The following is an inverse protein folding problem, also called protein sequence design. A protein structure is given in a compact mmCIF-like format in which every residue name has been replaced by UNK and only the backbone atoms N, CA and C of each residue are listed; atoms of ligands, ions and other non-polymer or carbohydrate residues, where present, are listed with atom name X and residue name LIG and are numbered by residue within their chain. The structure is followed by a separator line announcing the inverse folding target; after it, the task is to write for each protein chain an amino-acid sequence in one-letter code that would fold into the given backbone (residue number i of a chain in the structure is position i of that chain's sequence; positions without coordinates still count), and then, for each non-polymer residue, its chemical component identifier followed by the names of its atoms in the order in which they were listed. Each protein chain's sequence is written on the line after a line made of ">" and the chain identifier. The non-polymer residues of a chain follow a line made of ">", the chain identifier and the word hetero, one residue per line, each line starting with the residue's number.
data_IF_275937331435
#
_entry.id   IF_275937331435
#
_cell.length_a   1.000
_cell.length_b   1.000
_cell.length_c   1.000
_cell.angle_alpha   90.00
_cell.angle_beta   90.00
_cell.angle_gamma   90.00
#
_symmetry.space_group_name_H-M   'P 1'
#
loop_
_entity.id
_entity.type
_entity.pdbx_description
1 polymer ?
#
# COMPACT_ATOMS: atom_id res chain seq x y z
N UNK A 1 9.16 -6.58 -29.70
CA UNK A 1 8.72 -5.99 -28.66
C UNK A 1 7.87 -8.01 -28.27
N UNK A 2 9.16 -8.08 -27.07
CA UNK A 2 8.52 -9.63 -26.62
C UNK A 2 7.12 -10.04 -26.32
N UNK A 3 6.11 -10.45 -27.07
CA UNK A 3 4.97 -11.11 -26.34
C UNK A 3 4.68 -11.78 -25.42
N UNK A 4 3.96 -12.06 -24.65
CA UNK A 4 3.64 -12.42 -23.20
C UNK A 4 3.11 -14.00 -23.78
N UNK A 5 4.37 -15.25 -23.38
CA UNK A 5 3.69 -16.56 -23.29
C UNK A 5 2.50 -16.86 -23.15
N UNK A 6 1.91 -17.87 -23.97
CA UNK A 6 0.81 -18.03 -23.73
C UNK A 6 0.86 -20.27 -23.25
N UNK A 7 0.25 -20.38 -21.99
CA UNK A 7 -0.02 -21.57 -21.17
C UNK A 7 -1.22 -22.55 -21.41
N UNK A 8 -1.55 -23.29 -22.03
CA UNK A 8 -2.45 -23.82 -22.62
C UNK A 8 -3.10 -24.91 -21.34
N UNK A 9 -3.87 -25.16 -20.28
CA UNK A 9 -4.62 -25.66 -19.04
C UNK A 9 -2.44 -26.62 -18.58
N UNK A 10 -2.08 -25.36 -17.99
CA UNK A 10 -1.10 -25.92 -17.46
C UNK A 10 -1.62 -26.74 -15.94
N UNK A 11 -0.19 -28.19 -15.84
CA UNK A 11 -0.91 -28.71 -14.81
C UNK A 11 -0.38 -27.92 -13.24
N UNK A 12 -0.83 -28.18 -12.34
CA UNK A 12 -0.50 -27.35 -11.30
C UNK A 12 0.43 -27.23 -10.32
N UNK A 13 1.66 -28.39 -10.75
CA UNK A 13 2.91 -28.78 -10.80
C UNK A 13 3.75 -27.25 -11.24
N UNK A 14 3.02 -26.73 -12.74
CA UNK A 14 3.94 -25.94 -12.96
C UNK A 14 3.42 -24.32 -12.71
N UNK A 15 2.29 -24.16 -11.96
CA UNK A 15 1.72 -22.89 -10.92
C UNK A 15 2.81 -22.51 -10.13
N UNK A 16 3.73 -22.83 -9.48
CA UNK A 16 4.51 -22.25 -8.76
C UNK A 16 5.60 -21.46 -9.94
N UNK A 17 5.95 -21.72 -10.87
CA UNK A 17 7.01 -21.15 -11.89
C UNK A 17 6.07 -19.98 -12.59
N UNK A 18 4.57 -20.40 -12.80
CA UNK A 18 3.87 -19.21 -13.29
C UNK A 18 3.02 -18.18 -12.63
N UNK A 19 3.52 -18.77 -11.02
CA UNK A 19 2.74 -17.60 -10.31
C UNK A 19 4.18 -16.42 -9.73
N UNK A 20 5.34 -16.89 -10.00
CA UNK A 20 6.43 -16.48 -9.70
C UNK A 20 6.76 -15.11 -9.94
N UNK A 21 7.20 -14.14 -9.26
CA UNK A 21 7.28 -12.51 -9.54
C UNK A 21 8.96 -12.81 -9.83
N UNK A 22 9.13 -11.52 -10.59
CA UNK A 22 10.83 -11.22 -11.15
C UNK A 22 11.58 -10.94 -10.34
N UNK A 23 11.86 -11.42 -9.65
CA UNK A 23 13.13 -11.08 -8.52
C UNK A 23 14.12 -10.37 -8.91
N UNK A 24 14.90 -9.22 -8.54
CA UNK A 24 16.61 -9.17 -9.05
C UNK A 24 17.08 -9.35 -7.55
N UNK A 25 18.23 -9.60 -7.61
CA UNK A 25 19.07 -9.78 -6.85
C UNK A 25 19.30 -8.85 -5.76
N UNK A 26 18.85 -8.76 -4.48
CA UNK A 26 18.09 -7.97 -3.83
C UNK A 26 19.29 -7.89 -2.45
N UNK A 27 20.74 -9.18 -2.06
CA UNK A 27 21.64 -8.60 -1.01
C UNK A 27 22.36 -7.39 -1.07
N UNK A 28 22.74 -7.01 -2.24
CA UNK A 28 23.72 -5.99 -2.53
C UNK A 28 23.28 -4.36 -2.40
N UNK A 29 22.02 -4.70 -2.47
CA UNK A 29 20.68 -3.04 -2.05
C UNK A 29 20.56 -3.23 -0.54
N UNK A 30 20.48 -4.61 0.34
CA UNK A 30 20.47 -4.32 1.64
C UNK A 30 21.56 -4.17 2.03
N UNK A 31 23.04 -4.19 2.20
CA UNK A 31 24.07 -3.37 2.71
C UNK A 31 23.93 -1.97 2.41
N UNK A 32 23.66 -1.76 1.28
CA UNK A 32 24.13 -0.04 0.81
C UNK A 32 23.10 0.77 1.61
N UNK A 33 21.42 -0.25 2.16
CA UNK A 33 20.46 0.36 2.18
C UNK A 33 20.99 0.42 4.02
N UNK A 34 21.18 -0.44 4.32
CA UNK A 34 21.89 -0.56 5.77
C UNK A 34 22.60 0.49 6.24
N UNK A 35 23.83 0.81 5.09
CA UNK A 35 24.81 1.60 5.56
C UNK A 35 24.20 3.14 5.75
N UNK A 36 23.19 4.01 4.22
CA UNK A 36 22.82 4.09 4.78
C UNK A 36 21.68 4.98 5.78
N UNK A 37 20.76 3.80 6.82
CA UNK A 37 20.04 4.06 7.24
C UNK A 37 21.02 4.42 8.66
N UNK A 38 22.22 3.58 9.02
CA UNK A 38 23.35 3.93 9.93
C UNK A 38 23.67 5.15 10.00
N UNK A 39 24.06 6.11 8.71
CA UNK A 39 24.67 7.10 8.53
C UNK A 39 23.84 8.10 8.63
N UNK A 40 22.62 8.24 8.96
CA UNK A 40 21.60 9.15 8.97
C UNK A 40 21.21 9.35 10.55
N UNK A 41 21.18 7.96 10.89
CA UNK A 41 21.02 7.88 12.30
C UNK A 41 21.75 8.08 13.20
N UNK A 42 22.65 8.11 12.91
CA UNK A 42 24.50 8.92 13.91
C UNK A 42 24.29 10.63 13.57
N UNK A 43 23.97 10.75 12.34
CA UNK A 43 24.54 11.79 11.65
C UNK A 43 23.58 13.04 11.18
N UNK A 44 22.23 12.83 11.25
CA UNK A 44 21.34 13.60 11.56
C UNK A 44 21.10 14.68 9.96
N UNK A 45 20.37 15.55 9.86
CA UNK A 45 20.90 16.53 8.47
C UNK A 45 22.03 16.41 7.80
N UNK A 46 22.99 16.66 9.17
CA UNK A 46 24.66 16.48 8.03
C UNK A 46 25.02 15.08 7.60
N UNK A 47 23.95 14.44 7.66
CA UNK A 47 24.33 12.88 6.95
C UNK A 47 23.36 12.85 5.57
N UNK A 48 22.05 13.30 6.04
CA UNK A 48 21.13 14.01 4.99
C UNK A 48 22.01 14.61 4.11
N UNK A 49 22.74 15.65 4.13
CA UNK A 49 23.20 16.79 3.09
C UNK A 49 24.60 15.93 2.48
N UNK A 50 25.36 15.32 2.81
CA UNK A 50 26.51 13.90 2.52
C UNK A 50 25.75 12.97 1.47
N UNK A 51 24.92 12.68 1.82
CA UNK A 51 24.09 11.72 0.93
C UNK A 51 23.54 12.22 -0.15
N UNK A 52 22.39 12.68 0.20
CA UNK A 52 21.72 14.00 -1.12
C UNK A 52 22.39 14.12 -1.91
N UNK A 53 23.62 14.82 -1.49
CA UNK A 53 24.73 15.38 -2.60
C UNK A 53 25.62 14.29 -3.48
N UNK A 54 25.80 12.87 -2.75
CA UNK A 54 26.45 12.11 -3.15
C UNK A 54 25.24 11.13 -4.49
N UNK A 55 24.36 11.29 -4.04
CA UNK A 55 23.24 9.99 -4.52
C UNK A 55 22.64 11.24 -6.06
N UNK A 56 21.80 12.31 -5.56
CA UNK A 56 21.40 12.93 -6.11
C UNK A 56 21.59 14.17 -7.27
N UNK A 57 23.14 14.50 -6.94
CA UNK A 57 23.87 15.66 -7.20
C UNK A 57 23.08 16.91 -7.02
N UNK A 58 22.35 17.52 -6.29
CA UNK A 58 21.48 18.32 -6.04
C UNK A 58 21.74 18.62 -4.26
N UNK A 59 21.90 19.21 -4.13
CA UNK A 59 21.48 19.44 -2.27
C UNK A 59 20.26 21.06 -2.27
N UNK A 60 19.02 20.77 -1.83
CA UNK A 60 18.20 21.96 -1.34
C UNK A 60 18.90 22.36 -0.74
N UNK A 61 18.54 23.52 -0.36
CA UNK A 61 19.72 24.91 0.90
C UNK A 61 18.61 24.65 2.13
N UNK A 62 17.06 24.18 1.86
CA UNK A 62 16.67 23.48 3.12
C UNK A 62 15.93 22.10 2.64
N UNK A 63 15.91 21.30 3.26
CA UNK A 63 14.60 20.21 2.92
C UNK A 63 13.52 20.57 3.30
N UNK A 64 12.91 21.19 4.01
CA UNK A 64 11.49 21.59 4.49
C UNK A 64 10.89 22.60 3.52
N UNK A 65 10.14 22.42 2.62
CA UNK A 65 9.50 23.66 1.29
C UNK A 65 8.19 24.09 2.38
N UNK A 66 8.49 25.45 2.17
CA UNK A 66 7.70 26.45 3.05
C UNK A 66 6.25 26.21 2.08
N UNK A 67 5.56 26.76 3.06
CA UNK A 67 3.69 27.18 2.49
C UNK A 67 4.12 28.12 1.72
N UNK A 68 4.71 28.96 1.48
CA UNK A 68 4.57 30.07 0.23
C UNK A 68 5.19 29.48 -0.84
N UNK A 69 6.43 28.31 -0.89
CA UNK A 69 6.92 27.96 -1.95
C UNK A 69 5.79 27.01 -2.54
N UNK A 70 4.83 26.18 -1.69
CA UNK A 70 4.23 25.22 -2.45
C UNK A 70 2.87 25.81 -2.92
N UNK A 71 2.17 27.32 -2.20
CA UNK A 71 1.48 28.62 -2.69
C UNK A 71 1.74 28.73 -4.74
N UNK A 72 3.01 28.88 -4.33
CA UNK A 72 3.44 29.80 -5.53
C UNK A 72 3.53 28.47 -6.70
N UNK A 73 3.64 26.95 -6.14
CA UNK A 73 3.79 25.52 -7.13
C UNK A 73 2.48 25.71 -7.59
N UNK A 74 2.23 25.71 -7.16
CA UNK A 74 0.21 25.37 -7.19
C UNK A 74 -0.47 26.70 -8.14
N UNK A 75 -0.10 27.66 -8.66
CA UNK A 75 -0.10 28.38 -9.68
C UNK A 75 0.04 27.61 -11.24
N UNK A 76 1.14 27.04 -10.86
CA UNK A 76 1.11 26.22 -12.08
C UNK A 76 0.61 24.79 -12.88
N UNK A 77 -0.04 24.49 -11.60
CA UNK A 77 -1.29 23.50 -11.87
C UNK A 77 -2.42 23.76 -12.98
N UNK A 78 -2.87 23.11 -13.72
CA UNK A 78 -3.53 23.60 -14.70
C UNK A 78 -4.87 23.66 -14.30
N UNK A 79 -5.79 24.46 -14.49
CA UNK A 79 -7.31 24.21 -13.88
C UNK A 79 -8.25 22.59 -13.81
N UNK A 80 -7.98 22.42 -14.81
CA UNK A 80 -8.53 21.33 -15.38
C UNK A 80 -8.31 19.98 -14.53
N UNK A 81 -6.47 20.12 -14.16
CA UNK A 81 -6.18 19.27 -13.45
C UNK A 81 -6.83 19.36 -12.36
N UNK A 82 -6.38 20.91 -11.29
CA UNK A 82 -7.33 21.11 -10.17
C UNK A 82 -8.41 20.54 -10.01
N UNK A 83 -9.49 20.64 -11.19
CA UNK A 83 -10.99 20.11 -11.10
C UNK A 83 -10.88 18.85 -11.15
N UNK A 84 -9.84 17.79 -11.39
CA UNK A 84 -9.90 16.49 -11.59
C UNK A 84 -9.39 15.82 -10.20
N UNK A 85 -8.41 16.64 -9.07
CA UNK A 85 -7.93 16.24 -8.48
C UNK A 85 -9.33 16.75 -7.18
N UNK A 86 -10.09 17.74 -7.28
CA UNK A 86 -11.10 17.73 -6.52
C UNK A 86 -11.97 16.77 -6.64
N UNK A 87 -12.28 16.04 -7.94
CA UNK A 87 -13.46 15.45 -8.00
C UNK A 87 -12.78 13.93 -7.42
N UNK A 88 -11.72 13.57 -7.53
CA UNK A 88 -10.83 12.38 -6.91
C UNK A 88 -10.77 12.01 -5.62
N UNK A 89 -10.17 13.74 -4.75
CA UNK A 89 -10.43 13.37 -3.67
C UNK A 89 -11.67 13.25 -3.03
N UNK A 90 -12.89 14.17 -3.32
CA UNK A 90 -14.03 13.95 -2.94
C UNK A 90 -14.53 12.31 -3.29
N UNK A 91 -14.34 11.60 -4.10
CA UNK A 91 -14.84 9.90 -4.54
C UNK A 91 -13.74 9.38 -3.08
N UNK A 92 -12.83 9.71 -2.89
CA UNK A 92 -11.68 8.84 -2.09
C UNK A 92 -12.22 9.31 -0.47
N UNK A 93 -12.58 10.61 -0.24
CA UNK A 93 -12.98 10.63 1.18
C UNK A 93 -14.08 9.89 1.47
N UNK A 94 -14.87 9.85 0.38
CA UNK A 94 -16.05 9.45 0.54
C UNK A 94 -16.69 7.88 1.14
N UNK A 95 -15.51 7.42 0.38
CA UNK A 95 -14.93 6.01 0.85
C UNK A 95 -14.31 5.79 1.55
N UNK A 96 -13.24 6.41 1.93
CA UNK A 96 -12.65 6.64 3.29
C UNK A 96 -13.23 6.51 4.92
N UNK A 97 -14.09 8.10 4.71
CA UNK A 97 -15.00 7.80 5.61
C UNK A 97 -15.63 7.05 6.38
N UNK A 98 -15.91 6.41 5.50
CA UNK A 98 -17.01 4.85 5.29
C UNK A 98 -16.59 3.70 6.08
N UNK A 99 -15.03 3.88 6.21
CA UNK A 99 -14.41 2.57 6.75
C UNK A 99 -13.77 2.86 8.23
N UNK A 100 -14.12 4.07 8.71
CA UNK A 100 -13.98 4.58 10.34
C UNK A 100 -14.82 3.51 10.95
N UNK A 101 -14.06 2.85 12.08
CA UNK A 101 -14.53 1.56 12.62
C UNK A 101 -15.49 2.38 13.66
N UNK A 102 -16.15 1.46 14.47
CA UNK A 102 -17.39 1.55 14.95
C UNK A 102 -16.20 0.99 16.37
N UNK A 103 -16.76 1.94 17.69
CA UNK A 103 -16.39 1.21 18.85
C UNK A 103 -17.09 -0.37 19.22
N UNK A 104 -16.42 -0.93 19.51
CA UNK A 104 -16.76 -2.18 20.29
C UNK A 104 -16.90 -2.41 21.85
N UNK A 105 -18.02 -2.76 22.15
CA UNK A 105 -18.48 -2.67 23.50
C UNK A 105 -18.89 -4.02 24.05
N UNK A 106 -19.06 -4.81 25.05
CA UNK A 106 -19.21 -5.86 25.57
C UNK A 106 -19.28 -5.88 27.23
N UNK A 107 -20.68 -6.46 27.42
CA UNK A 107 -20.36 -7.22 29.11
C UNK A 107 -20.28 -8.37 28.90
N UNK A 108 -19.11 -8.98 29.39
CA UNK A 108 -18.68 -10.36 28.85
C UNK A 108 -19.13 -11.28 29.48
N UNK A 109 -19.72 -11.14 30.91
CA UNK A 109 -20.59 -11.43 31.81
C UNK A 109 -20.75 -10.15 33.05
N UNK A 110 -21.80 -10.53 33.87
CA UNK A 110 -22.39 -9.19 34.53
C UNK A 110 -21.29 -8.70 35.64
N UNK A 111 -20.86 -7.16 35.19
CA UNK A 111 -19.96 -6.47 36.01
C UNK A 111 -18.64 -6.24 35.13
N UNK A 112 -18.69 -6.86 33.92
CA UNK A 112 -16.93 -7.11 33.34
C UNK A 112 -17.36 -7.03 31.99
N UNK A 113 -17.16 -5.47 31.74
CA UNK A 113 -17.20 -4.59 30.61
C UNK A 113 -15.88 -4.06 29.78
N UNK A 114 -15.82 -4.57 28.86
CA UNK A 114 -14.90 -4.53 28.05
C UNK A 114 -14.94 -3.80 26.53
N UNK A 115 -14.21 -3.16 26.06
CA UNK A 115 -14.45 -1.88 24.80
C UNK A 115 -13.22 -1.93 24.45
N UNK A 116 -13.25 -1.81 23.35
CA UNK A 116 -12.67 -1.31 22.30
C UNK A 116 -12.20 -0.31 21.53
N UNK A 117 -11.43 0.73 21.38
CA UNK A 117 -11.28 1.62 20.33
C UNK A 117 -10.82 1.70 19.47
N UNK A 118 -10.98 2.69 18.27
CA UNK A 118 -9.81 2.75 17.35
C UNK A 118 -9.23 4.39 17.16
N UNK A 119 -8.06 4.60 17.47
CA UNK A 119 -7.12 5.39 17.91
C UNK A 119 -6.30 6.18 16.67
N UNK A 120 -6.23 6.95 16.56
CA UNK A 120 -5.47 7.50 15.01
C UNK A 120 -3.86 7.19 15.80
N UNK A 121 -2.80 7.12 14.97
CA UNK A 121 -1.23 6.79 15.09
C UNK A 121 -1.28 9.05 15.28
N UNK A 122 -0.09 9.14 16.01
CA UNK A 122 0.37 10.58 16.29
C UNK A 122 0.55 11.48 15.09
N UNK A 123 2.11 10.83 14.42
CA UNK A 123 2.16 11.23 13.55
C UNK A 123 2.66 10.12 12.37
N UNK A 124 2.03 10.42 10.92
CA UNK A 124 2.13 9.54 9.97
C UNK A 124 3.12 10.49 9.23
N UNK A 125 4.07 9.58 8.51
CA UNK A 125 4.95 9.68 7.41
C UNK A 125 4.98 9.51 6.09
N UNK A 126 4.39 10.18 4.95
CA UNK A 126 3.97 9.92 3.70
C UNK A 126 5.65 9.58 2.72
N UNK A 127 6.01 8.94 2.03
CA UNK A 127 6.47 8.92 1.20
C UNK A 127 6.00 8.43 0.00
N UNK A 128 6.30 9.65 -0.59
CA UNK A 128 5.62 10.62 -2.46
C UNK A 128 7.30 9.98 -3.49
N UNK A 129 7.01 8.59 -4.34
CA UNK A 129 8.35 8.33 -5.04
C UNK A 129 8.16 9.80 -5.83
N UNK A 130 8.84 10.38 -6.77
CA UNK A 130 9.56 10.73 -7.51
C UNK A 130 10.27 10.10 -8.94
N UNK A 131 10.62 11.08 -9.80
CA UNK A 131 11.49 10.32 -10.90
C UNK A 131 10.78 10.36 -12.62
N UNK A 132 10.96 9.54 -12.69
CA UNK A 132 10.45 9.46 -14.27
C UNK A 132 8.40 10.09 -14.47
N UNK A 133 7.54 10.09 -13.54
CA UNK A 133 6.46 10.32 -13.09
C UNK A 133 6.06 11.46 -11.83
N UNK A 134 5.41 12.43 -12.02
CA UNK A 134 5.25 12.85 -10.55
C UNK A 134 3.69 12.04 -10.01
N UNK A 135 3.85 11.23 -8.97
CA UNK A 135 2.67 10.53 -8.48
C UNK A 135 2.27 11.21 -7.65
N UNK A 136 1.15 12.35 -8.03
CA UNK A 136 0.37 13.04 -6.98
C UNK A 136 -0.95 12.19 -6.55
N UNK A 137 -1.24 11.22 -7.66
CA UNK A 137 -2.22 10.33 -7.16
C UNK A 137 -2.02 9.79 -5.69
N UNK A 138 -0.74 9.16 -5.60
CA UNK A 138 -0.46 8.82 -4.30
C UNK A 138 -0.28 9.52 -3.24
N UNK A 139 -0.62 10.66 -3.30
CA UNK A 139 -0.86 11.91 -2.34
C UNK A 139 -2.06 11.45 -1.79
N UNK A 140 -3.11 12.18 -2.75
CA UNK A 140 -4.46 11.58 -2.23
C UNK A 140 -4.38 10.02 -1.49
N UNK A 141 -3.93 9.02 -1.76
CA UNK A 141 -4.30 7.85 -1.42
C UNK A 141 -3.91 7.53 -0.05
N UNK A 142 -3.21 8.25 0.47
CA UNK A 142 -2.42 8.64 1.52
C UNK A 142 -2.75 9.52 2.72
N UNK A 143 -3.00 10.60 2.30
CA UNK A 143 -2.87 12.02 3.13
C UNK A 143 -4.51 11.69 3.11
N UNK A 144 -5.40 11.33 2.54
CA UNK A 144 -6.80 11.67 2.55
C UNK A 144 -7.43 10.88 4.11
N UNK A 145 -7.07 9.20 3.62
CA UNK A 145 -6.90 8.38 4.67
C UNK A 145 -6.12 8.64 6.45
N UNK A 146 -5.20 9.25 6.47
CA UNK A 146 -4.74 9.56 7.53
C UNK A 146 -5.22 10.86 8.03
N UNK A 147 -5.87 11.67 7.04
CA UNK A 147 -6.06 12.88 8.20
C UNK A 147 -7.70 12.11 8.54
N UNK A 148 -8.59 11.61 7.47
CA UNK A 148 -10.09 10.81 8.33
C UNK A 148 -10.08 10.17 9.10
N UNK A 149 -8.84 9.68 9.75
CA UNK A 149 -8.38 8.77 11.11
C UNK A 149 -8.02 9.95 11.89
N UNK A 150 -7.53 10.90 11.61
CA UNK A 150 -7.57 11.68 12.85
C UNK A 150 -5.79 12.25 13.13
N UNK A 151 -5.01 11.38 12.08
CA UNK A 151 -3.51 11.96 12.86
C UNK A 151 -3.34 13.06 12.96
N UNK A 152 -2.57 13.88 14.42
CA UNK A 152 -2.28 14.81 14.89
C UNK A 152 -1.32 15.60 13.54
N UNK A 153 -0.33 15.11 13.18
CA UNK A 153 0.70 15.13 12.22
C UNK A 153 0.96 14.31 10.64
N UNK A 154 0.40 14.79 9.57
CA UNK A 154 0.79 14.48 8.48
C UNK A 154 2.03 14.81 7.66
N UNK A 155 3.23 13.94 7.80
CA UNK A 155 4.87 14.92 7.04
C UNK A 155 4.64 13.68 5.72
N UNK A 156 5.50 14.70 4.47
CA UNK A 156 5.65 14.08 3.29
C UNK A 156 6.88 14.56 3.18
N UNK A 157 7.46 13.39 2.51
CA UNK A 157 8.81 13.39 2.05
C UNK A 157 8.76 13.04 0.44
N UNK A 158 9.23 13.60 -0.66
CA UNK A 158 9.23 13.30 -2.05
C UNK A 158 10.94 13.95 -2.29
N UNK A 159 11.20 12.87 -3.72
CA UNK A 159 12.53 13.80 -3.94
C UNK A 159 12.13 15.19 -5.06
N UNK A 160 13.11 15.44 -5.29
CA UNK A 160 13.32 16.93 -5.83
C UNK A 160 13.42 16.22 -7.84
N UNK A 161 13.10 17.06 -8.70
CA UNK A 161 13.95 16.42 -10.12
C UNK A 161 15.08 17.43 -10.11
N UNK A 162 15.75 16.90 -10.98
CA UNK A 162 17.30 17.18 -11.29
C UNK A 162 17.71 18.89 -11.28
N UNK A 163 16.17 19.79 -11.42
CA UNK A 163 16.06 21.46 -11.02
C UNK A 163 15.67 21.15 -9.92
N UNK A 164 16.44 20.90 -9.07
CA UNK A 164 16.53 20.91 -7.49
C UNK A 164 14.45 21.45 -7.29
N UNK A 165 13.58 20.73 -8.02
CA UNK A 165 12.01 21.18 -7.60
C UNK A 165 11.33 20.01 -7.64
N UNK A 166 10.66 20.03 -6.32
CA UNK A 166 8.89 19.25 -6.43
C UNK A 166 8.02 19.62 -7.73
N UNK A 167 7.74 18.78 -8.44
CA UNK A 167 6.87 18.61 -9.36
C UNK A 167 5.15 19.85 -8.54
N UNK A 168 4.64 20.53 -9.51
CA UNK A 168 4.25 21.61 -8.81
C UNK A 168 2.63 20.71 -8.19
N UNK A 169 2.53 19.48 -9.11
CA UNK A 169 1.21 19.02 -8.73
C UNK A 169 1.31 18.37 -7.37
N UNK A 170 2.35 17.50 -6.96
CA UNK A 170 2.71 16.83 -5.94
C UNK A 170 2.64 18.13 -4.77
N UNK A 171 2.54 19.56 -4.60
CA UNK A 171 2.60 20.71 -3.52
C UNK A 171 1.58 20.79 -3.29
N UNK A 172 0.93 20.72 -5.08
CA UNK A 172 -0.97 21.27 -4.84
C UNK A 172 -1.58 20.48 -4.30
N UNK A 173 -1.32 18.92 -4.47
CA UNK A 173 -1.99 17.52 -4.13
C UNK A 173 -1.69 17.58 -2.45
N UNK A 174 -0.80 18.11 -1.97
CA UNK A 174 -0.40 17.93 -0.41
C UNK A 174 -1.07 18.65 0.07
N UNK A 175 -1.02 20.42 -0.36
CA UNK A 175 -2.32 21.29 0.47
C UNK A 175 -3.64 21.01 0.52
N UNK A 176 -4.07 20.14 -0.83
CA UNK A 176 -5.47 20.22 -1.49
C UNK A 176 -5.55 19.15 -0.29
N UNK A 177 -5.13 18.22 0.14
CA UNK A 177 -5.35 16.88 1.17
C UNK A 177 -5.14 17.29 2.81
N UNK A 178 -4.20 18.60 2.75
CA UNK A 178 -4.26 19.06 4.18
C UNK A 178 -2.52 18.47 5.00
N UNK A 179 -1.56 17.89 4.07
CA UNK A 179 -0.29 17.57 4.54
C UNK A 179 0.08 18.90 5.24
N UNK A 180 0.91 18.94 6.20
CA UNK A 180 1.00 19.79 7.68
C UNK A 180 2.61 20.16 6.81
N UNK A 181 3.31 19.05 6.67
CA UNK A 181 5.09 19.92 6.29
C UNK A 181 5.55 18.67 5.12
N UNK A 182 5.79 19.56 4.25
CA UNK A 182 6.22 18.65 2.88
C UNK A 182 8.27 18.81 3.16
N UNK A 183 9.00 17.85 2.75
CA UNK A 183 10.47 17.47 2.57
C UNK A 183 10.80 17.14 1.03
N UNK A 184 11.76 17.98 0.60
CA UNK A 184 12.68 17.96 -0.60
C UNK A 184 13.16 16.92 0.01
N UNK A 185 13.18 15.62 0.06
CA UNK A 185 13.85 14.46 0.29
C UNK A 185 13.59 13.26 0.04
N UNK A 186 14.17 12.12 -1.23
CA UNK A 186 13.95 10.67 -1.70
C UNK A 186 14.40 9.74 -1.29
N UNK A 187 14.48 8.50 -1.79
CA UNK A 187 15.55 7.66 -1.22
C UNK A 187 15.47 7.09 0.21
N UNK A 188 16.30 5.99 0.33
CA UNK A 188 16.32 5.43 1.44
C UNK A 188 16.94 6.54 2.77
N UNK A 189 17.31 7.19 2.51
CA UNK A 189 17.88 8.62 3.60
C UNK A 189 16.10 9.00 3.95
N UNK A 190 15.24 8.69 3.45
CA UNK A 190 13.75 9.95 3.79
C UNK A 190 13.37 8.66 4.47
N UNK A 191 13.51 7.87 4.12
CA UNK A 191 13.07 6.73 5.23
C UNK A 191 13.83 6.45 6.21
N UNK A 192 15.26 6.63 6.28
CA UNK A 192 16.03 6.69 7.78
C UNK A 192 15.22 8.29 8.79
N UNK A 193 15.53 9.52 8.04
CA UNK A 193 14.76 10.59 8.80
C UNK A 193 13.72 10.51 9.25
N UNK A 194 12.57 9.98 8.37
CA UNK A 194 11.36 9.61 8.94
C UNK A 194 11.12 8.68 10.56
N UNK A 195 11.96 8.01 10.32
CA UNK A 195 12.30 6.43 11.01
C UNK A 195 12.88 7.04 12.43
N UNK A 196 14.07 7.69 12.46
CA UNK A 196 14.80 8.19 13.54
C UNK A 196 14.42 9.61 14.24
N UNK A 197 14.04 10.67 13.16
CA UNK A 197 14.51 11.65 13.30
C UNK A 197 15.99 12.54 13.06
N UNK A 198 15.99 13.45 12.58
CA UNK A 198 16.51 14.51 12.39
C UNK A 198 16.46 15.96 12.83
N UNK A 199 17.61 17.03 12.78
CA UNK A 199 16.76 18.29 13.45
C UNK A 199 16.18 18.84 12.58
N UNK A 200 15.79 18.71 10.95
CA UNK A 200 15.02 19.05 10.29
C UNK A 200 13.22 18.34 10.07
N UNK A 201 14.01 16.86 10.11
CA UNK A 201 12.25 15.99 9.37
C UNK A 201 12.02 15.39 10.98
N UNK A 202 10.84 15.44 11.86
CA UNK A 202 10.66 14.90 12.85
C UNK A 202 10.39 13.07 12.41
N UNK A 203 10.67 12.62 13.56
CA UNK A 203 10.56 11.19 13.52
C UNK A 203 8.67 10.80 13.72
N UNK A 204 8.47 9.91 12.70
CA UNK A 204 7.10 9.27 12.91
C UNK A 204 6.89 8.27 13.49
N UNK A 205 5.35 8.43 13.30
CA UNK A 205 4.80 6.76 14.62
C UNK A 205 4.72 5.36 13.16
N UNK A 206 4.28 6.13 12.25
CA UNK A 206 5.13 4.92 10.86
C UNK A 206 4.76 5.26 9.53
N UNK A 207 5.37 4.51 8.75
CA UNK A 207 5.78 5.53 7.10
C UNK A 207 4.58 4.70 6.62
N UNK A 208 4.12 5.21 5.21
CA UNK A 208 3.37 5.00 4.00
C UNK A 208 3.83 5.26 2.77
N UNK A 209 3.27 4.51 2.14
CA UNK A 209 3.83 5.12 0.72
C UNK A 209 4.53 4.19 -0.24
N UNK A 210 4.14 3.44 -1.67
CA UNK A 210 5.06 2.71 -2.70
C UNK A 210 6.73 3.62 -2.58
N UNK A 211 7.26 3.25 -3.46
CA UNK A 211 8.77 2.87 -3.65
C UNK A 211 9.28 2.27 -4.49
N UNK A 212 10.23 2.51 -5.01
CA UNK A 212 11.93 1.90 -5.80
C UNK A 212 12.37 0.65 -4.66
N UNK A 213 12.97 -0.51 -5.00
CA UNK A 213 13.70 -1.42 -4.15
C UNK A 213 14.48 -0.86 -3.18
N UNK A 214 15.38 0.52 -3.39
CA UNK A 214 16.00 0.89 -2.03
C UNK A 214 15.45 1.65 -0.70
N UNK A 215 13.79 1.97 -0.79
CA UNK A 215 13.15 2.65 -0.36
C UNK A 215 12.60 1.62 0.08
N UNK A 216 11.65 0.34 -0.73
CA UNK A 216 11.11 -0.83 0.13
C UNK A 216 12.28 -1.25 1.37
N UNK A 217 13.24 -1.40 0.61
CA UNK A 217 14.36 -2.46 1.92
C UNK A 217 14.95 -1.42 3.03
N UNK A 218 14.64 -0.21 2.40
CA UNK A 218 14.80 0.88 3.26
C UNK A 218 13.64 0.08 4.80
N UNK A 219 12.51 0.75 4.15
CA UNK A 219 11.29 0.38 5.05
C UNK A 219 11.26 -1.15 5.82
N UNK A 220 11.90 -1.87 5.43
CA UNK A 220 11.90 -3.50 6.01
C UNK A 220 13.00 -3.49 6.57
N UNK A 221 13.88 -2.85 6.50
CA UNK A 221 15.44 -3.02 7.75
C UNK A 221 14.94 -2.29 8.73
N UNK A 222 14.17 -0.65 8.39
CA UNK A 222 13.75 0.28 9.54
C UNK A 222 12.44 -0.21 10.43
N UNK A 223 11.27 -1.45 9.70
CA UNK A 223 10.38 -1.27 10.04
C UNK A 223 10.78 -3.07 11.02
N UNK A 224 11.85 -2.97 11.07
CA UNK A 224 11.91 -4.95 12.05
C UNK A 224 12.31 -4.51 13.06
N UNK A 225 12.79 -3.02 13.56
CA UNK A 225 13.04 -2.52 15.19
C UNK A 225 12.68 -1.39 14.73
N UNK A 226 12.53 -0.19 14.55
CA UNK A 226 12.61 1.13 14.63
C UNK A 226 11.52 2.07 14.08
N UNK A 227 10.59 1.53 13.61
CA UNK A 227 9.17 2.12 13.09
C UNK A 227 8.05 1.32 12.23
N UNK A 228 7.07 1.44 12.99
CA UNK A 228 5.99 0.89 12.19
C UNK A 228 6.00 1.14 10.68
N UNK A 229 5.47 0.22 9.83
CA UNK A 229 5.62 0.60 8.12
C UNK A 229 3.50 -0.10 7.93
N UNK A 230 3.73 0.19 6.37
CA UNK A 230 2.36 -0.01 6.03
C UNK A 230 2.40 -1.32 5.46
N UNK A 231 2.57 -1.67 4.17
CA UNK A 231 2.44 -2.85 3.75
C UNK A 231 3.78 -3.77 3.08
N UNK A 232 4.14 -4.91 3.03
CA UNK A 232 4.99 -5.19 2.04
C UNK A 232 5.00 -4.67 0.52
N UNK A 233 5.70 -4.18 -0.43
CA UNK A 233 5.58 -3.74 -1.39
C UNK A 233 6.62 -4.34 -2.39
N UNK A 234 6.23 -4.55 -3.76
CA UNK A 234 7.53 -4.73 -4.99
C UNK A 234 6.85 -3.95 -5.76
N UNK A 235 7.31 -4.94 -6.86
CA UNK A 235 6.95 -4.18 -8.84
C UNK A 235 5.42 -4.31 -8.57
N UNK A 236 4.85 -3.51 -9.23
CA UNK A 236 3.22 -3.27 -9.44
C UNK A 236 2.31 -4.60 -10.45
N UNK A 237 1.70 -5.20 -10.11
CA UNK A 237 1.41 -6.05 -10.90
C UNK A 237 -0.68 -6.16 -11.10
N UNK A 238 -0.84 -6.40 -12.18
CA UNK A 238 -2.49 -7.26 -12.75
C UNK A 238 -2.47 -8.28 -13.15
N UNK A 239 -3.56 -8.57 -12.88
CA UNK A 239 -4.27 -10.07 -13.41
C UNK A 239 -5.47 -9.92 -13.91
N UNK A 240 -5.88 -10.02 -15.26
CA UNK A 240 -7.14 -10.18 -15.34
C UNK A 240 -7.81 -11.08 -15.81
N UNK A 241 -9.18 -11.81 -15.18
CA UNK A 241 -9.53 -12.53 -15.63
C UNK A 241 -10.90 -12.29 -16.63
N UNK A 242 -10.76 -13.63 -17.44
CA UNK A 242 -11.69 -13.17 -18.63
C UNK A 242 -12.73 -14.40 -19.12
N UNK A 243 -13.54 -14.45 -19.76
CA UNK A 243 -14.65 -15.52 -20.17
C UNK A 243 -14.83 -14.75 -21.65
N UNK A 244 -15.77 -15.49 -22.60
CA UNK A 244 -16.02 -15.58 -23.66
C UNK A 244 -16.68 -14.06 -24.20
N UNK A 245 -17.51 -13.67 -23.06
CA UNK A 245 -17.99 -12.17 -23.19
C UNK A 245 -17.30 -11.05 -22.77
N UNK A 246 -16.17 -11.06 -22.56
CA UNK A 246 -14.97 -10.56 -22.16
C UNK A 246 -14.47 -9.14 -23.56
N UNK A 247 -14.34 -8.28 -23.45
CA UNK A 247 -13.60 -7.95 -25.42
C UNK A 247 -12.01 -7.96 -25.08
N UNK A 248 -11.59 -8.39 -25.78
CA UNK A 248 -10.03 -8.77 -25.86
C UNK A 248 -9.14 -7.59 -25.88
N UNK A 249 -9.99 -6.11 -26.62
CA UNK A 249 -9.51 -4.81 -26.44
C UNK A 249 -9.26 -4.33 -24.99
N UNK A 250 -9.96 -4.65 -23.61
CA UNK A 250 -10.55 -3.66 -23.06
C UNK A 250 -9.07 -4.40 -21.96
N UNK A 251 -9.02 -5.97 -22.30
CA UNK A 251 -8.11 -6.87 -21.34
C UNK A 251 -6.97 -6.35 -21.74
N UNK A 252 -6.25 -5.93 -23.31
CA UNK A 252 -4.96 -5.65 -23.68
C UNK A 252 -4.94 -4.25 -23.33
N UNK A 253 -6.36 -3.01 -23.07
CA UNK A 253 -5.42 -2.25 -22.52
C UNK A 253 -5.12 -2.00 -21.06
N UNK A 254 -6.05 -3.04 -19.98
CA UNK A 254 -5.59 -3.18 -18.93
C UNK A 254 -4.15 -3.53 -18.43
N UNK A 255 -3.78 -4.45 -19.45
CA UNK A 255 -2.26 -5.55 -19.20
C UNK A 255 -1.24 -4.67 -19.66
N UNK A 256 -1.93 -3.13 -20.37
CA UNK A 256 -0.90 -2.00 -21.08
C UNK A 256 -0.75 -0.77 -19.90
N UNK A 257 -1.25 -0.51 -19.61
CA UNK A 257 -1.78 0.25 -18.21
C UNK A 257 -0.59 -0.45 -16.90
N UNK A 258 -0.83 -1.52 -16.88
CA UNK A 258 -0.22 -1.75 -15.76
C UNK A 258 1.53 -2.29 -16.35
N UNK A 259 1.19 -2.57 -17.43
CA UNK A 259 2.80 -2.39 -17.85
C UNK A 259 3.50 -1.58 -18.56
N UNK A 260 2.88 -0.52 -18.31
CA UNK A 260 3.63 1.19 -18.34
C UNK A 260 4.29 1.42 -17.31
N UNK A 261 4.10 0.88 -16.03
CA UNK A 261 4.57 1.38 -14.46
C UNK A 261 5.71 1.35 -14.84
N UNK A 262 6.60 -0.31 -15.00
CA UNK A 262 8.10 0.26 -14.69
C UNK A 262 8.67 -1.51 -15.46
N UNK A 263 9.65 -1.13 -15.79
CA UNK A 263 10.22 -2.90 -16.87
C UNK A 263 10.03 -4.29 -15.81
N UNK A 264 10.22 -4.10 -14.38
CA UNK A 264 9.33 -5.06 -13.48
C UNK A 264 8.13 -5.49 -13.19
N UNK A 265 7.32 -4.64 -13.64
CA UNK A 265 5.82 -4.92 -13.45
C UNK A 265 5.80 -6.28 -14.42
N UNK A 266 4.50 -6.74 -13.81
CA UNK A 266 3.84 -8.12 -14.24
C UNK A 266 2.73 -8.31 -14.77
N UNK A 267 2.37 -7.77 -16.32
CA UNK A 267 0.72 -8.19 -16.19
C UNK A 267 0.21 -9.81 -16.56
N UNK A 268 -0.76 -10.55 -16.40
CA UNK A 268 -0.99 -11.44 -16.61
C UNK A 268 -2.38 -11.46 -16.84
N UNK A 269 -2.82 -12.15 -17.98
CA UNK A 269 -4.11 -12.63 -18.55
C UNK A 269 -4.61 -14.11 -18.67
N UNK A 270 -5.28 -14.41 -17.92
CA UNK A 270 -6.06 -15.51 -17.51
C UNK A 270 -7.66 -16.08 -18.21
N UNK A 271 -7.53 -16.58 -19.24
CA UNK A 271 -8.67 -16.29 -20.44
C UNK A 271 -9.43 -18.22 -20.51
N UNK A 272 -10.39 -18.23 -21.43
CA UNK A 272 -11.27 -19.43 -21.31
C UNK A 272 -10.33 -19.93 -22.79
N UNK A 273 -9.96 -19.13 -23.71
CA UNK A 273 -9.72 -20.22 -24.72
C UNK A 273 -8.21 -19.70 -25.67
N UNK A 274 -7.57 -20.14 -26.38
CA UNK A 274 -6.81 -19.90 -27.05
C UNK A 274 -6.80 -18.74 -27.95
N UNK A 275 -8.33 -19.09 -28.80
CA UNK A 275 -8.31 -17.95 -30.11
C UNK A 275 -8.55 -16.06 -29.19
N UNK A 276 -9.13 -15.98 -27.40
CA UNK A 276 -9.09 -15.12 -26.69
C UNK A 276 -8.00 -14.50 -26.58
N UNK A 277 -6.92 -15.26 -26.31
CA UNK A 277 -5.39 -15.03 -25.85
C UNK A 277 -5.07 -14.34 -27.42
N UNK A 278 -5.03 -15.08 -28.30
CA UNK A 278 -4.53 -14.33 -29.23
C UNK A 278 -5.22 -13.19 -30.25
N UNK A 279 -6.47 -13.12 -30.12
CA UNK A 279 -6.74 -11.82 -30.10
C UNK A 279 -6.59 -10.54 -29.52
N UNK A 280 -6.03 -10.49 -27.38
CA UNK A 280 -5.78 -10.07 -26.78
C UNK A 280 -3.76 -10.08 -27.01
N UNK A 281 -3.50 -10.26 -27.74
CA UNK A 281 -1.92 -10.51 -27.84
C UNK A 281 -2.05 -9.36 -29.04
N UNK A 282 -2.65 -10.10 -30.34
CA UNK A 282 -2.65 -8.87 -31.41
C UNK A 282 -3.40 -7.33 -31.06
N UNK A 283 -4.17 -7.23 -29.89
CA UNK A 283 -4.97 -5.60 -29.32
C UNK A 283 -3.70 -4.96 -28.53
N UNK A 284 -2.86 -5.67 -27.88
CA UNK A 284 -1.97 -5.22 -27.22
C UNK A 284 -0.81 -4.75 -27.99
N UNK A 285 -0.10 -5.74 -28.98
CA UNK A 285 0.59 -4.93 -30.25
C UNK A 285 0.09 -4.00 -30.81
N UNK A 286 -0.86 -3.70 -31.02
CA UNK A 286 -1.85 -2.34 -31.93
C UNK A 286 -1.73 -1.20 -30.71
N UNK A 287 -2.33 -1.58 -29.66
CA UNK A 287 -1.88 0.00 -28.82
C UNK A 287 -0.68 0.13 -28.34
N UNK A 288 0.31 -0.76 -28.11
CA UNK A 288 1.52 -0.34 -27.30
C UNK A 288 2.00 0.81 -28.83
N UNK A 289 1.68 0.25 -29.83
CA UNK A 289 2.63 0.84 -30.87
C UNK A 289 1.86 2.24 -30.98
N UNK A 290 1.33 3.06 -30.00
CA UNK A 290 0.85 4.13 -29.95
C UNK A 290 0.99 4.73 -28.62
N UNK A 291 1.74 4.32 -27.41
CA UNK A 291 2.09 4.59 -26.41
C UNK A 291 3.09 5.28 -26.51
N UNK A 292 3.36 5.76 -25.23
CA UNK A 292 4.53 6.69 -25.43
C UNK A 292 5.85 6.02 -24.91
N UNK A 293 5.41 4.82 -23.76
CA UNK A 293 6.63 4.49 -22.96
C UNK A 293 6.80 2.91 -23.24
N UNK A 294 6.81 2.69 -24.65
CA UNK A 294 6.80 1.57 -25.19
C UNK A 294 8.17 0.65 -24.67
N UNK A 295 9.58 0.94 -24.18
CA UNK A 295 10.63 0.55 -23.69
C UNK A 295 10.35 -0.40 -22.60
N UNK A 296 9.68 0.80 -21.71
CA UNK A 296 9.30 -0.28 -20.35
C UNK A 296 7.86 -1.33 -20.71
N UNK A 297 7.09 -1.08 -21.38
CA UNK A 297 6.04 -1.49 -21.98
C UNK A 297 6.33 -3.03 -22.43
N UNK A 298 7.73 -3.07 -23.41
CA UNK A 298 8.29 -4.12 -24.01
C UNK A 298 9.05 -5.35 -22.61
N UNK A 299 9.87 -4.45 -21.80
CA UNK A 299 10.52 -5.46 -20.81
C UNK A 299 9.39 -5.94 -20.22
N UNK A 300 8.33 -5.37 -19.54
CA UNK A 300 7.38 -5.59 -18.58
C UNK A 300 6.37 -6.88 -19.27
N UNK A 301 6.09 -6.89 -20.29
CA UNK A 301 5.94 -7.91 -20.97
C UNK A 301 6.45 -9.28 -21.30
N UNK A 302 7.83 -9.08 -21.33
CA UNK A 302 8.57 -10.00 -21.64
C UNK A 302 8.40 -10.93 -20.28
N UNK A 303 8.05 -10.03 -19.04
CA UNK A 303 7.77 -10.66 -17.74
C UNK A 303 6.35 -11.79 -17.37
N UNK A 304 5.61 -10.93 -18.31
CA UNK A 304 4.06 -11.67 -18.79
C UNK A 304 3.53 -12.53 -19.03
N UNK A 305 1.96 -12.81 -18.78
CA UNK A 305 2.16 -13.97 -18.93
C UNK A 305 0.88 -14.76 -19.54
N UNK A 306 0.14 -15.45 -20.49
CA UNK A 306 -1.29 -15.56 -20.91
C UNK A 306 -1.60 -16.67 -20.11
N UNK A 307 -2.77 -17.15 -19.61
CA UNK A 307 -2.93 -18.87 -18.93
C UNK A 307 -4.31 -18.98 -19.30
N UNK A 308 -4.38 -20.19 -20.21
CA UNK A 308 -5.44 -20.58 -20.61
C UNK A 308 -6.17 -21.38 -20.08
N UNK A 309 -7.10 -21.33 -19.62
CA UNK A 309 -8.22 -22.66 -18.77
C UNK A 309 -9.18 -22.80 -18.99
N UNK A 310 -9.90 -24.57 -19.89
CA UNK A 310 -10.58 -24.54 -20.30
C UNK A 310 -11.96 -24.82 -19.05
N UNK A 311 -11.60 -24.38 -17.90
CA UNK A 311 -12.23 -24.89 -16.85
C UNK A 311 -12.39 -23.49 -16.18
N UNK A 312 -13.35 -23.07 -15.44
CA UNK A 312 -13.47 -21.57 -15.14
C UNK A 312 -13.20 -21.82 -13.02
N UNK A 313 -12.99 -22.91 -12.84
CA UNK A 313 -12.71 -23.46 -11.32
C UNK A 313 -10.78 -23.58 -11.38
N UNK A 314 -10.62 -23.36 -12.48
CA UNK A 314 -8.95 -23.48 -12.37
C UNK A 314 -8.53 -22.48 -12.93
N UNK A 315 -9.57 -21.42 -13.47
CA UNK A 315 -9.29 -19.75 -13.32
C UNK A 315 -9.38 -19.06 -11.74
N UNK A 316 -10.70 -19.24 -11.27
CA UNK A 316 -10.40 -18.67 -10.04
C UNK A 316 -9.16 -19.47 -9.06
N UNK A 317 -8.72 -20.69 -9.49
CA UNK A 317 -7.74 -21.05 -8.28
C UNK A 317 -6.36 -20.54 -8.65
N UNK A 318 -5.73 -20.45 -9.82
CA UNK A 318 -4.74 -19.93 -10.29
C UNK A 318 -5.17 -18.25 -10.29
N UNK A 319 -5.97 -17.54 -10.16
CA UNK A 319 -6.16 -16.08 -9.52
C UNK A 319 -5.81 -16.02 -8.19
N UNK A 320 -6.28 -17.16 -7.48
CA UNK A 320 -5.90 -17.04 -6.22
C UNK A 320 -4.45 -17.51 -5.70
N UNK A 321 -3.83 -18.62 -6.40
CA UNK A 321 -2.20 -19.01 -6.26
C UNK A 321 -1.77 -17.89 -6.67
N UNK A 322 -2.22 -16.84 -7.49
CA UNK A 322 -1.04 -16.03 -8.12
C UNK A 322 -1.50 -14.34 -6.57
N UNK A 323 -2.30 -14.35 -6.52
CA UNK A 323 -3.04 -13.43 -5.04
C UNK A 323 -2.58 -11.83 -5.84
N UNK A 324 -3.01 -11.42 -7.12
CA UNK A 324 -2.88 -10.11 -7.79
C UNK A 324 -2.72 -9.11 -6.65
N UNK A 325 -2.30 -8.32 -7.36
CA UNK A 325 -2.25 -6.47 -6.46
C UNK A 325 -3.91 -6.04 -7.15
N UNK A 326 -3.29 -6.15 -8.40
CA UNK A 326 -5.39 -5.39 -8.78
C UNK A 326 -5.69 -6.89 -9.81
N UNK A 327 -6.88 -7.17 -9.69
CA UNK A 327 -7.47 -8.46 -9.87
C UNK A 327 -9.17 -7.23 -10.61
N UNK A 328 -8.64 -7.40 -11.94
CA UNK A 328 -10.17 -7.24 -13.18
C UNK A 328 -10.98 -8.60 -13.39
N UNK A 329 -12.10 -8.09 -13.12
CA UNK A 329 -12.95 -9.89 -13.52
C UNK A 329 -13.78 -9.56 -14.70
N UNK A 330 -13.14 -9.31 -15.66
CA UNK A 330 -14.23 -9.09 -16.99
C UNK A 330 -14.66 -10.58 -17.63
N UNK A 331 -15.33 -10.63 -16.75
CA UNK A 331 -16.58 -11.97 -16.62
C UNK A 331 -18.36 -11.06 -17.17
N UNK A 332 -18.67 -12.46 -17.88
CA UNK A 332 -20.65 -12.17 -17.63
C UNK A 332 -20.76 -11.77 -16.15
N UNK A 333 -20.94 -12.75 -15.17
CA UNK A 333 -20.89 -13.02 -13.93
C UNK A 333 -19.84 -12.72 -12.71
N UNK A 334 -19.43 -11.50 -13.31
CA UNK A 334 -18.50 -10.85 -12.48
C UNK A 334 -18.52 -10.81 -11.09
N UNK A 335 -19.56 -10.83 -10.58
CA UNK A 335 -19.66 -10.87 -9.01
C UNK A 335 -19.93 -12.04 -8.45
N UNK A 336 -19.98 -13.18 -8.91
CA UNK A 336 -20.43 -14.53 -8.55
C UNK A 336 -18.30 -15.02 -8.69
N UNK A 337 -18.29 -14.94 -9.82
CA UNK A 337 -16.48 -15.34 -9.82
C UNK A 337 -15.87 -14.32 -8.67
N UNK A 338 -15.47 -13.30 -8.72
CA UNK A 338 -15.18 -12.26 -7.37
C UNK A 338 -15.83 -12.87 -5.87
N UNK A 339 -16.73 -13.28 -6.07
CA UNK A 339 -17.32 -13.69 -4.69
C UNK A 339 -16.35 -14.99 -3.98
N UNK A 340 -15.95 -15.61 -5.18
CA UNK A 340 -15.06 -16.72 -4.92
C UNK A 340 -13.63 -16.60 -4.87
N UNK A 341 -13.09 -15.07 -4.67
CA UNK A 341 -11.96 -15.05 -4.87
C UNK A 341 -11.29 -14.62 -3.24
N UNK A 342 -10.12 -15.13 -2.77
CA UNK A 342 -9.93 -15.24 -1.20
C UNK A 342 -8.66 -14.01 -1.05
N UNK A 343 -8.13 -14.03 -2.42
CA UNK A 343 -6.66 -13.23 -2.38
C UNK A 343 -6.29 -12.36 -3.48
N UNK A 344 -6.64 -11.22 -3.20
CA UNK A 344 -6.19 -9.96 -3.99
C UNK A 344 -6.27 -8.43 -3.20
N UNK A 345 -5.20 -7.93 -3.77
CA UNK A 345 -5.18 -6.23 -3.11
C UNK A 345 -6.47 -5.57 -3.40
N UNK A 346 -7.38 -5.57 -4.50
CA UNK A 346 -8.20 -4.73 -4.81
C UNK A 346 -8.60 -5.53 -6.37
N UNK A 347 -10.33 -5.26 -6.36
CA UNK A 347 -11.00 -6.47 -7.35
C UNK A 347 -11.75 -5.44 -8.19
N UNK A 348 -11.71 -5.38 -9.72
CA UNK A 348 -12.39 -4.28 -10.76
C UNK A 348 -13.25 -5.39 -11.33
N UNK A 349 -14.98 -5.26 -10.68
CA UNK A 349 -16.13 -5.98 -11.46
C UNK A 349 -16.08 -5.19 -12.63
N UNK A 350 -16.69 -6.18 -13.48
CA UNK A 350 -16.73 -6.53 -14.84
C UNK A 350 -16.19 -5.53 -15.81
N UNK A 351 -16.27 -5.57 -17.11
CA UNK A 351 -15.85 -4.71 -18.40
C UNK A 351 -15.52 -3.59 -18.25
N UNK A 352 -16.54 -2.50 -17.67
CA UNK A 352 -16.32 -0.93 -17.42
C UNK A 352 -15.38 -0.69 -16.52
N UNK A 353 -14.90 -1.02 -15.72
CA UNK A 353 -13.89 -1.38 -14.38
C UNK A 353 -12.46 -1.34 -14.83
N UNK A 354 -12.05 -0.53 -15.38
CA UNK A 354 -10.11 -0.63 -15.82
C UNK A 354 -9.50 -0.30 -14.35
N UNK A 355 -8.63 -0.79 -14.01
CA UNK A 355 -7.55 -0.46 -12.87
C UNK A 355 -7.39 0.73 -13.06
N UNK A 356 -7.20 1.73 -13.69
CA UNK A 356 -7.18 3.15 -13.75
C UNK A 356 -8.13 4.17 -13.10
N UNK A 357 -9.58 3.30 -12.97
CA UNK A 357 -10.34 4.12 -12.52
C UNK A 357 -10.22 3.97 -10.67
N UNK A 358 -9.35 2.62 -10.33
CA UNK A 358 -8.65 2.65 -8.77
C UNK A 358 -7.97 3.55 -8.16
N UNK A 359 -7.00 3.80 -9.67
CA UNK A 359 -5.53 4.31 -9.42
C UNK A 359 -5.52 5.93 -9.32
N UNK A 360 -7.18 5.99 -9.48
CA UNK A 360 -7.15 7.85 -10.07
C UNK A 360 -7.82 8.52 -9.03
N UNK A 361 -9.64 7.27 -9.10
CA UNK A 361 -10.67 8.24 -8.89
C UNK A 361 -12.01 7.68 -8.39
N UNK A 362 -12.01 6.10 -8.58
CA UNK A 362 -13.28 5.48 -7.86
C UNK A 362 -13.85 5.89 -6.53
N UNK A 363 -12.39 6.24 -5.65
CA UNK A 363 -12.43 6.11 -4.04
C UNK A 363 -11.46 4.88 -3.58
N UNK A 364 -11.45 3.65 -3.93
CA UNK A 364 -11.08 2.85 -3.68
C UNK A 364 -8.98 3.40 -3.87
N UNK A 365 -8.40 2.68 -2.97
CA UNK A 365 -7.23 3.05 -2.81
C UNK A 365 -6.15 2.36 -3.75
N UNK A 366 -4.70 2.52 -4.11
CA UNK A 366 -4.38 1.82 -5.08
C UNK A 366 -2.87 1.71 -4.60
N UNK A 367 -2.67 1.69 -3.27
CA UNK A 367 -1.59 1.24 -2.13
C UNK A 367 -1.40 0.21 -2.09
N UNK A 368 -1.44 -0.92 -2.59
CA UNK A 368 -2.14 -1.89 -2.54
C UNK A 368 -0.79 -3.49 -2.27
N UNK A 369 -0.69 -4.62 -1.69
CA UNK A 369 0.33 -5.40 -1.75
C UNK A 369 0.41 -6.51 -2.60
N UNK A 370 1.77 -6.41 -3.16
CA UNK A 370 2.14 -6.91 -4.37
C UNK A 370 2.72 -8.20 -3.97
N UNK A 371 2.99 -9.01 -4.76
CA UNK A 371 3.84 -9.87 -4.52
C UNK A 371 3.50 -11.12 -4.14
N UNK A 372 2.25 -11.12 -4.12
CA UNK A 372 0.97 -12.31 -3.13
C UNK A 372 0.85 -12.08 -1.83
N UNK A 373 1.39 -10.73 -1.53
CA UNK A 373 1.03 -11.00 -0.22
C UNK A 373 -0.16 -10.08 0.23
N UNK A 374 -1.31 -10.40 -0.92
CA UNK A 374 -2.31 -9.54 -0.60
C UNK A 374 -2.90 -11.21 -0.10
N UNK A 375 -2.79 -12.19 0.02
CA UNK A 375 -3.45 -13.42 1.09
C UNK A 375 -3.37 -12.77 1.96
N UNK A 376 -2.51 -12.13 2.69
CA UNK A 376 -2.37 -11.81 4.23
C UNK A 376 -2.35 -10.46 4.58
N UNK A 377 -1.87 -9.45 3.70
CA UNK A 377 -2.32 -8.01 3.65
C UNK A 377 -3.55 -7.47 2.92
N UNK A 378 -4.06 -6.39 3.62
CA UNK A 378 -4.46 -5.66 2.69
C UNK A 378 -3.90 -4.11 1.94
N UNK A 379 -4.43 -3.98 1.06
CA UNK A 379 -4.11 -2.59 0.67
C UNK A 379 -4.96 -1.22 1.95
N UNK A 380 -4.00 -0.09 1.70
CA UNK A 380 -3.99 0.87 2.91
C UNK A 380 -5.53 1.44 2.80
N UNK A 381 -6.14 1.85 3.60
CA UNK A 381 -7.45 2.50 4.28
C UNK A 381 -7.00 2.67 5.07
N UNK A 382 -8.41 3.55 5.60
CA UNK A 382 -8.43 4.36 7.23
C UNK A 382 -7.85 3.72 8.30
N UNK A 383 -7.96 2.47 8.70
CA UNK A 383 -7.58 1.63 9.78
C UNK A 383 -6.37 1.44 9.73
N UNK A 384 -5.55 1.50 8.50
CA UNK A 384 -4.01 1.65 8.87
C UNK A 384 -3.53 2.55 9.02
N UNK A 385 -4.19 4.00 9.81
CA UNK A 385 -3.63 4.86 10.14
C UNK A 385 -4.32 4.88 11.66
N UNK A 386 -4.87 3.75 11.76
CA UNK A 386 -5.42 3.84 13.43
C UNK A 386 -4.47 2.37 13.91
N UNK A 387 -4.89 2.52 15.46
CA UNK A 387 -4.49 1.68 16.43
C UNK A 387 -5.78 1.16 17.09
N UNK A 388 -5.97 -0.19 17.62
CA UNK A 388 -6.76 -0.42 18.58
C UNK A 388 -6.57 -0.19 19.47
N UNK A 389 -7.43 0.14 20.61
CA UNK A 389 -7.01 0.35 22.45
C UNK A 389 -8.00 -0.64 23.06
N UNK A 390 -7.74 -1.83 23.94
CA UNK A 390 -8.96 -1.96 24.54
C UNK A 390 -8.41 -1.92 25.83
N UNK A 391 -9.55 -1.42 26.91
CA UNK A 391 -10.05 -0.90 27.95
C UNK A 391 -10.97 -1.89 28.87
N UNK A 392 -10.58 -2.15 29.63
CA UNK A 392 -10.99 -3.21 30.82
C UNK A 392 -11.81 -2.31 32.27
N UNK A 393 -13.08 -2.77 32.38
CA UNK A 393 -13.64 -2.12 33.62
C UNK A 393 -14.22 -3.18 34.18
N UNK A 394 -13.67 -3.39 35.70
CA UNK A 394 -14.67 -4.51 36.43
C UNK A 394 -14.96 -3.55 37.53
N UNK A 395 -16.14 -4.36 37.56
CA UNK A 395 -17.25 -4.00 39.11
C UNK A 395 -16.38 -4.95 40.14
N UNK A 396 -16.13 -4.18 41.51
CA UNK A 396 -16.01 -5.46 42.22
C UNK A 396 -16.80 -6.74 42.43
N UNK A 397 -18.25 -6.71 42.37
CA UNK A 397 -18.73 -7.73 42.09
C UNK A 397 -18.63 -9.24 41.08
N UNK A 398 -18.23 -8.53 39.78
CA UNK A 398 -17.68 -8.87 38.05
C UNK A 398 -16.07 -9.59 39.06
N UNK A 399 -15.38 -8.96 39.45
CA UNK A 399 -13.84 -9.37 39.82
C UNK A 399 -14.27 -10.41 40.90
N UNK A 400 -15.14 -10.47 41.93
CA UNK A 400 -15.18 -11.63 42.84
C UNK A 400 -15.79 -13.14 42.17
N UNK A 401 -16.73 -12.71 40.96
CA UNK A 401 -16.88 -13.72 40.09
C UNK A 401 -15.91 -14.62 39.64
N UNK A 402 -15.07 -13.66 38.66
CA UNK A 402 -14.02 -13.98 37.86
C UNK A 402 -12.93 -14.58 38.36
N UNK A 403 -12.56 -14.18 40.04
CA UNK A 403 -11.65 -14.43 40.72
C UNK A 403 -11.11 -16.42 40.83
N UNK A 404 -12.16 -17.57 40.87
CA UNK A 404 -11.53 -18.30 41.01
C UNK A 404 -11.37 -18.85 39.57
N UNK A 405 -11.66 -18.38 38.65
CA UNK A 405 -11.25 -18.62 36.94
C UNK A 405 -9.48 -18.13 36.92
N UNK A 406 -9.21 -16.72 37.35
CA UNK A 406 -8.26 -16.15 37.03
C UNK A 406 -6.81 -16.95 37.95
N UNK A 407 -7.16 -17.03 38.85
CA UNK A 407 -6.23 -17.52 39.96
C UNK A 407 -6.31 -19.24 39.92
N UNK A 408 -6.91 -19.88 39.39
CA UNK A 408 -6.63 -21.37 38.96
C UNK A 408 -5.75 -21.27 37.52
N UNK A 409 -6.04 -20.76 36.62
CA UNK A 409 -5.50 -20.25 35.55
C UNK A 409 -3.95 -19.70 36.00
N UNK A 410 -4.00 -18.76 36.52
CA UNK A 410 -2.16 -18.14 37.25
C UNK A 410 -1.60 -19.24 38.12
N UNK A 411 -2.32 -19.82 38.64
CA UNK A 411 -1.44 -21.07 39.66
C UNK A 411 -0.89 -22.12 38.48
N UNK A 412 -1.43 -22.51 37.58
CA UNK A 412 -1.30 -23.64 36.87
C UNK A 412 -0.32 -23.05 35.67
N UNK A 413 -0.03 -22.06 35.08
CA UNK A 413 0.83 -21.18 34.47
C UNK A 413 2.12 -21.45 35.54
N UNK A 414 2.07 -21.34 37.22
CA UNK A 414 3.11 -20.46 37.94
C UNK A 414 3.17 -19.50 38.40
N UNK A 415 2.12 -18.75 38.05
CA UNK A 415 2.41 -16.89 38.46
C UNK A 415 1.59 -16.74 39.19
N UNK A 416 2.13 -16.91 40.36
CA UNK A 416 1.40 -16.70 41.69
C UNK A 416 1.22 -15.11 42.03
N UNK A 417 2.25 -14.38 40.90
CA UNK A 417 1.71 -13.14 41.29
C UNK A 417 0.48 -12.90 41.02
N UNK A 418 0.35 -13.17 39.72
CA UNK A 418 -0.96 -12.90 38.79
C UNK A 418 -2.38 -13.48 40.27
N UNK A 419 -2.39 -14.39 40.66
CA UNK A 419 -3.11 -14.85 41.22
C UNK A 419 -3.46 -13.88 42.48
N UNK A 420 -2.58 -13.74 42.88
CA UNK A 420 -2.16 -12.59 44.42
C UNK A 420 -2.71 -11.43 43.98
N UNK A 421 -2.63 -10.70 42.98
CA UNK A 421 -3.07 -9.40 42.02
C UNK A 421 -4.98 -9.57 42.19
N UNK A 422 -5.37 -10.47 42.13
CA UNK A 422 -6.92 -10.96 42.20
C UNK A 422 -7.33 -11.12 44.14
N UNK A 423 -6.66 -11.92 44.41
CA UNK A 423 -6.53 -12.24 45.47
C UNK A 423 -6.77 -11.36 47.01
N UNK A 424 -5.58 -10.09 46.71
CA UNK A 424 -5.90 -8.97 47.82
C UNK A 424 -6.92 -7.98 47.55
N UNK A 425 -7.52 -8.04 45.68
CA UNK A 425 -8.77 -7.35 45.97
C UNK A 425 -10.25 -7.76 46.31
N UNK A 426 -10.32 -9.20 46.09
CA UNK A 426 -11.46 -9.79 46.74
C UNK A 426 -11.59 -10.40 48.01
N UNK A 427 -10.07 -10.71 48.70
CA UNK A 427 -10.52 -11.11 50.13
C UNK A 427 -10.51 -10.22 51.17
N UNK A 428 -9.40 -8.87 50.41
CA UNK A 428 -9.35 -7.75 51.42
C UNK A 428 -10.80 -7.24 51.42
N UNK A 429 -11.76 -7.48 52.50
CA UNK A 429 -12.95 -7.21 53.47
C UNK A 429 -12.10 -5.64 53.90
N UNK A 430 -13.32 -4.70 53.65
CA UNK A 430 -13.67 -3.04 54.23
C UNK A 430 -12.39 -2.74 54.85
N UNK A 431 -11.66 -1.98 54.36
CA UNK A 431 -11.35 -0.89 55.24
C UNK A 431 -12.43 0.67 54.94
#
# INVERSE_FOLDING_TARGET
>A
MEMPKIYVNPPRSEWPALTARCTRQEEEIGERVAAILAEVRTGGDAALRRIVRRIEGYLPETFEVTRERRAEAAKAVSPQLKAALAQAKANIEAFHRAQLPAQVEVETMPGVRCVQRAVAIGRAGLYIPGGKAPLFSTVLMLALPARIAGCREVILCTPCGRDGRIAPEILYAADLCGVDRVFALGGAQAVAAMAYGTESIPRVDKIFGPGNRYVTKAKQLAGAADVAVDLPAGPSEVLVLADEDARPEFAAADLLSQAEHGDDSQAVLVCRSEEFAQRAIASVGEQAARLSRRDAIGNSLANSRIVVFSDPDEQIAFADAYAPEHLIVAMRDAWDAAARITAAGSVFIGGYSPESAGDYASGTNHTLPTGGWARAYSGVNTESFMRKITYQELTRGGLEALAPTITAMAEAEGLDAHANAVRIRTEGGAR
#
